data_IF_069134084326
#
_entry.id   IF_069134084326
#
_cell.length_a   1.000
_cell.length_b   1.000
_cell.length_c   1.000
_cell.angle_alpha   90.00
_cell.angle_beta   90.00
_cell.angle_gamma   90.00
#
_symmetry.space_group_name_H-M   'P 1'
#
loop_
_entity.id
_entity.type
_entity.pdbx_description
1 polymer ?
#
# COMPACT_ATOMS: atom_id res chain seq x y z
N UNK A 1 28.40 9.43 -6.09
CA UNK A 1 27.35 9.71 -7.36
C UNK A 1 26.78 10.34 -6.89
N UNK A 2 26.25 11.35 -7.40
CA UNK A 2 25.07 12.32 -7.05
C UNK A 2 24.00 11.71 -8.01
N UNK A 3 23.02 12.64 -7.08
CA UNK A 3 21.36 12.31 -7.64
C UNK A 3 21.03 12.32 -9.11
N UNK A 4 22.02 13.57 -9.82
CA UNK A 4 21.86 13.31 -11.26
C UNK A 4 22.51 12.68 -11.86
N UNK A 5 23.42 11.64 -11.37
CA UNK A 5 24.31 10.86 -12.24
C UNK A 5 23.36 9.44 -12.07
N UNK A 6 22.48 9.31 -11.08
CA UNK A 6 21.51 8.40 -11.00
C UNK A 6 20.43 8.56 -12.05
N UNK A 7 20.00 9.72 -12.02
CA UNK A 7 19.12 10.15 -13.17
C UNK A 7 19.06 9.39 -14.37
N UNK A 8 20.73 10.26 -14.70
CA UNK A 8 21.12 9.83 -16.36
C UNK A 8 21.52 8.73 -16.53
N UNK A 9 21.78 7.90 -15.62
CA UNK A 9 22.07 6.19 -15.41
C UNK A 9 20.20 5.92 -15.72
N UNK A 10 19.45 5.77 -15.06
CA UNK A 10 17.93 5.57 -15.54
C UNK A 10 17.31 6.20 -16.97
N UNK A 11 17.69 6.68 -17.24
CA UNK A 11 17.58 7.55 -18.55
C UNK A 11 18.09 6.48 -19.78
N UNK A 12 19.05 6.54 -19.62
CA UNK A 12 20.45 5.40 -20.36
C UNK A 12 20.14 4.15 -20.52
N UNK A 13 19.62 3.18 -19.07
CA UNK A 13 19.17 1.97 -19.35
C UNK A 13 17.33 1.93 -19.98
N UNK A 14 16.55 3.08 -19.88
CA UNK A 14 15.30 3.04 -20.69
C UNK A 14 15.40 3.51 -21.92
N UNK A 15 16.46 4.22 -22.41
CA UNK A 15 16.48 4.04 -24.08
C UNK A 15 17.27 2.99 -24.56
N UNK A 16 18.09 2.12 -23.78
CA UNK A 16 18.65 0.91 -24.23
C UNK A 16 17.60 -0.32 -24.58
N UNK A 17 16.74 -0.67 -23.72
CA UNK A 17 15.24 -1.22 -23.47
C UNK A 17 14.84 -0.91 -24.61
N UNK A 18 13.96 0.88 -25.09
CA UNK A 18 13.35 1.16 -26.05
C UNK A 18 13.70 0.81 -27.02
N UNK A 19 15.20 1.05 -27.51
CA UNK A 19 15.89 0.85 -28.62
C UNK A 19 16.11 -0.88 -29.33
N UNK A 20 15.76 -1.44 -28.07
CA UNK A 20 15.98 -3.00 -28.66
C UNK A 20 14.45 -3.16 -28.96
N UNK A 21 13.28 -2.73 -28.27
CA UNK A 21 11.94 -2.18 -29.05
C UNK A 21 11.90 -2.29 -30.76
N UNK A 22 12.71 -1.15 -30.53
CA UNK A 22 12.43 -0.48 -32.37
C UNK A 22 13.11 -1.91 -32.81
N UNK A 23 14.35 -2.26 -32.67
CA UNK A 23 15.20 -3.18 -33.79
C UNK A 23 14.77 -4.70 -33.54
N UNK A 24 13.33 -4.61 -32.68
CA UNK A 24 12.65 -6.63 -32.62
C UNK A 24 11.76 -6.00 -34.02
N UNK A 25 11.60 -7.78 -34.05
CA UNK A 25 10.65 -8.13 -35.11
C UNK A 25 9.12 -8.01 -34.82
N UNK A 26 8.73 -7.60 -33.86
CA UNK A 26 7.79 -7.02 -33.13
C UNK A 26 6.88 -6.25 -33.84
N UNK A 27 5.68 -6.94 -34.82
CA UNK A 27 4.97 -5.80 -35.55
C UNK A 27 4.26 -4.41 -34.45
N UNK A 28 4.70 -3.12 -35.55
CA UNK A 28 4.25 -2.09 -35.23
C UNK A 28 2.67 -1.73 -34.89
N UNK A 29 1.69 -2.69 -35.09
CA UNK A 29 0.57 -3.13 -35.45
C UNK A 29 0.26 -3.82 -33.51
N UNK A 30 1.18 -4.90 -33.09
CA UNK A 30 0.72 -4.41 -31.87
C UNK A 30 1.39 -4.23 -31.08
N UNK A 31 2.63 -3.04 -31.26
CA UNK A 31 3.14 -2.19 -30.20
C UNK A 31 1.98 -1.52 -29.84
N UNK A 32 1.36 -0.78 -30.92
CA UNK A 32 0.40 0.04 -31.29
C UNK A 32 -1.07 -0.69 -30.34
N UNK A 33 -1.48 -1.39 -30.65
CA UNK A 33 -2.80 -1.85 -29.46
C UNK A 33 -2.30 -2.27 -28.35
N UNK A 34 -0.89 -2.31 -27.60
CA UNK A 34 -0.76 -2.03 -26.66
C UNK A 34 -0.56 -0.96 -25.63
N UNK A 35 0.29 -0.37 -26.61
CA UNK A 35 0.83 1.20 -25.46
C UNK A 35 0.25 2.14 -26.36
N UNK A 36 -0.99 2.24 -26.84
CA UNK A 36 -1.58 3.34 -27.48
C UNK A 36 -0.79 4.26 -28.59
N UNK A 37 0.34 3.99 -28.78
CA UNK A 37 1.47 4.74 -30.04
C UNK A 37 1.11 4.47 -31.87
N UNK A 38 0.59 5.52 -32.04
CA UNK A 38 -0.21 4.67 -33.16
C UNK A 38 1.38 4.28 -34.02
N UNK A 39 1.17 2.98 -34.87
CA UNK A 39 1.70 2.38 -35.60
C UNK A 39 2.82 3.19 -36.67
N UNK A 40 2.08 4.11 -37.26
CA UNK A 40 2.85 4.84 -37.91
C UNK A 40 3.72 6.12 -37.39
N UNK A 41 3.87 6.19 -35.70
CA UNK A 41 4.73 7.09 -35.15
C UNK A 41 5.57 5.63 -35.03
N UNK A 42 5.28 4.41 -34.75
CA UNK A 42 6.49 3.51 -34.67
C UNK A 42 7.31 3.19 -35.28
N UNK A 43 6.94 3.02 -36.42
CA UNK A 43 7.39 2.76 -37.86
C UNK A 43 8.19 3.93 -38.42
N UNK A 44 8.06 5.45 -37.85
CA UNK A 44 8.90 6.39 -38.07
C UNK A 44 10.10 5.94 -37.42
N UNK A 45 10.19 5.53 -35.71
CA UNK A 45 11.10 5.59 -35.03
C UNK A 45 12.26 4.15 -35.39
N UNK A 46 11.32 3.39 -36.33
CA UNK A 46 11.89 2.37 -36.59
C UNK A 46 12.85 2.41 -37.66
N UNK A 47 12.58 3.45 -38.71
CA UNK A 47 12.97 3.79 -39.85
C UNK A 47 14.08 4.99 -39.37
N UNK A 48 14.10 5.38 -38.49
CA UNK A 48 15.27 6.24 -37.92
C UNK A 48 14.83 7.66 -38.36
N UNK A 49 13.28 8.06 -38.97
CA UNK A 49 12.60 9.38 -39.10
C UNK A 49 12.99 9.87 -38.02
N UNK A 50 12.64 9.47 -37.13
CA UNK A 50 12.14 10.15 -35.75
C UNK A 50 13.54 9.79 -34.54
N UNK A 51 14.09 10.48 -33.92
CA UNK A 51 15.19 10.33 -32.44
C UNK A 51 14.42 9.91 -31.49
N UNK A 52 14.87 8.45 -31.18
CA UNK A 52 14.39 8.08 -29.77
C UNK A 52 14.22 9.10 -28.38
N UNK A 53 15.54 10.41 -28.69
CA UNK A 53 15.75 11.12 -27.82
C UNK A 53 15.29 12.45 -27.36
N UNK A 54 14.11 12.36 -28.79
CA UNK A 54 13.44 13.48 -29.03
C UNK A 54 11.55 12.84 -28.92
N UNK A 55 11.72 11.87 -28.15
CA UNK A 55 10.35 11.51 -28.19
C UNK A 55 9.89 11.61 -26.65
N UNK A 56 8.34 11.97 -26.18
CA UNK A 56 8.28 12.62 -25.31
C UNK A 56 8.18 11.32 -23.95
N UNK A 57 8.71 11.80 -22.79
CA UNK A 57 8.61 11.07 -21.56
C UNK A 57 7.60 10.19 -21.79
N UNK A 58 6.30 10.24 -21.68
CA UNK A 58 5.22 9.63 -21.91
C UNK A 58 5.20 8.31 -22.61
N UNK A 59 5.53 8.89 -23.83
CA UNK A 59 5.65 7.32 -24.96
C UNK A 59 6.96 6.71 -24.81
N UNK A 60 8.06 7.08 -24.02
CA UNK A 60 9.14 6.66 -23.52
C UNK A 60 8.95 5.16 -22.87
N UNK A 61 7.76 6.00 -21.85
CA UNK A 61 7.06 4.99 -20.45
C UNK A 61 6.36 3.85 -21.30
N UNK A 62 5.92 4.40 -21.54
CA UNK A 62 5.04 3.75 -22.47
C UNK A 62 5.53 2.17 -23.45
N UNK A 63 6.65 2.48 -24.37
CA UNK A 63 7.68 1.37 -25.12
C UNK A 63 8.67 0.75 -23.97
N UNK A 64 9.05 1.54 -23.06
CA UNK A 64 9.82 0.81 -21.74
C UNK A 64 8.97 -0.26 -21.21
N UNK A 65 7.88 0.12 -20.62
CA UNK A 65 6.82 -0.55 -20.15
C UNK A 65 6.76 -2.28 -21.25
N UNK A 66 6.45 -2.10 -22.32
CA UNK A 66 6.10 -2.92 -23.30
C UNK A 66 6.99 -3.77 -23.82
N UNK A 67 8.21 -3.06 -23.33
CA UNK A 67 9.93 -3.96 -23.68
C UNK A 67 10.27 -5.12 -22.38
N UNK A 68 9.72 -4.76 -21.06
CA UNK A 68 9.68 -5.33 -19.99
C UNK A 68 8.86 -6.20 -19.78
N UNK A 69 7.97 -5.91 -20.31
CA UNK A 69 6.87 -6.83 -20.75
C UNK A 69 7.21 -8.57 -21.70
N UNK A 70 7.86 -8.24 -22.50
CA UNK A 70 8.57 -8.89 -23.59
C UNK A 70 9.58 -9.98 -23.03
N UNK A 71 10.65 -9.00 -22.29
CA UNK A 71 11.63 -9.42 -21.83
C UNK A 71 11.49 -10.65 -20.72
N UNK A 72 10.41 -10.58 -20.25
CA UNK A 72 10.32 -11.39 -18.80
C UNK A 72 9.41 -12.42 -19.80
N UNK A 73 10.24 -13.83 -19.82
CA UNK A 73 10.02 -15.05 -20.09
C UNK A 73 8.37 -15.38 -19.28
N UNK A 74 7.05 -15.62 -20.56
CA UNK A 74 6.00 -16.01 -20.53
C UNK A 74 5.84 -17.43 -19.18
N UNK A 75 7.06 -18.11 -19.44
CA UNK A 75 7.14 -18.86 -18.27
C UNK A 75 7.78 -18.26 -16.80
N UNK A 76 7.86 -17.29 -16.39
CA UNK A 76 8.13 -16.91 -15.21
C UNK A 76 6.86 -16.32 -14.57
N UNK A 77 5.54 -16.00 -15.50
CA UNK A 77 4.40 -15.39 -14.43
C UNK A 77 4.04 -16.36 -13.97
N UNK A 78 4.12 -17.42 -14.00
CA UNK A 78 3.30 -18.79 -12.69
C UNK A 78 4.13 -18.82 -11.95
N UNK A 79 4.99 -19.04 -11.44
CA UNK A 79 6.09 -19.01 -10.08
C UNK A 79 6.07 -18.11 -9.36
N UNK A 80 6.27 -17.05 -9.94
CA UNK A 80 6.69 -15.69 -9.37
C UNK A 80 5.09 -14.75 -8.83
N UNK A 81 4.49 -15.27 -9.31
CA UNK A 81 2.85 -14.55 -9.11
C UNK A 81 1.88 -15.34 -8.30
N UNK A 82 2.43 -16.72 -7.62
CA UNK A 82 2.19 -17.84 -6.98
C UNK A 82 3.38 -17.45 -5.62
N UNK A 83 4.36 -17.38 -5.75
CA UNK A 83 5.24 -17.09 -3.94
C UNK A 83 4.33 -15.91 -4.04
N UNK A 84 4.39 -14.56 -4.76
CA UNK A 84 3.68 -13.54 -4.21
C UNK A 84 2.51 -13.56 -3.78
N UNK A 85 1.33 -14.32 -4.44
CA UNK A 85 0.03 -14.78 -3.81
C UNK A 85 0.43 -15.44 -2.78
N UNK A 86 1.31 -16.66 -2.19
CA UNK A 86 1.55 -16.99 -0.66
C UNK A 86 1.70 -16.14 -0.05
N UNK A 87 2.74 -14.87 -0.19
CA UNK A 87 3.53 -14.22 1.12
C UNK A 87 2.54 -12.96 1.19
N UNK A 88 1.51 -12.42 0.05
CA UNK A 88 0.28 -11.77 0.26
C UNK A 88 -0.70 -12.56 1.34
N UNK A 89 -0.62 -14.10 0.73
CA UNK A 89 -1.97 -14.79 1.54
C UNK A 89 -1.60 -14.81 3.28
N UNK A 90 -0.50 -15.20 3.49
CA UNK A 90 0.16 -14.85 4.92
C UNK A 90 0.10 -13.66 5.53
N UNK A 91 0.58 -12.38 4.73
CA UNK A 91 0.74 -11.25 5.33
C UNK A 91 -1.12 -10.88 5.70
N UNK A 92 -1.95 -11.20 4.91
CA UNK A 92 -3.42 -11.17 5.45
C UNK A 92 -3.74 -11.58 6.51
N UNK A 93 -3.44 -13.25 6.70
CA UNK A 93 -3.34 -14.01 7.62
C UNK A 93 -3.10 -13.58 9.00
N UNK A 94 -1.48 -13.26 8.94
CA UNK A 94 -0.78 -12.04 9.98
C UNK A 94 -1.87 -11.20 10.27
N UNK A 95 -1.91 -9.99 9.35
CA UNK A 95 -3.21 -8.73 9.46
C UNK A 95 -4.13 -9.35 10.66
N UNK A 96 -4.87 -10.39 10.16
CA UNK A 96 -6.17 -10.37 10.53
C UNK A 96 -5.52 -10.64 12.32
N UNK A 97 -4.65 -12.45 12.53
CA UNK A 97 -4.59 -12.41 13.61
C UNK A 97 -4.00 -11.39 14.59
N UNK A 98 -3.40 -10.69 14.03
CA UNK A 98 -2.82 -9.35 15.19
C UNK A 98 -3.67 -8.69 15.13
N UNK A 99 -5.01 -8.34 14.67
CA UNK A 99 -6.39 -7.46 14.94
C UNK A 99 -6.96 -8.37 15.80
N UNK A 100 -7.20 -9.30 15.55
CA UNK A 100 -8.31 -10.55 16.55
C UNK A 100 -7.74 -10.53 17.96
N UNK A 101 -6.19 -10.31 18.00
CA UNK A 101 -5.03 -10.04 19.49
C UNK A 101 -5.54 -8.64 20.00
N UNK A 102 -5.70 -7.71 19.20
CA UNK A 102 -5.49 -6.31 19.86
C UNK A 102 -7.36 -6.06 20.17
N UNK A 103 -7.91 -6.82 19.45
CA UNK A 103 -9.66 -6.84 19.32
C UNK A 103 -9.64 -7.69 21.24
N UNK A 104 -8.92 -8.56 21.22
CA UNK A 104 -9.24 -9.64 22.70
C UNK A 104 -8.82 -8.94 24.00
N UNK A 105 -7.49 -8.03 23.39
CA UNK A 105 -6.64 -7.13 24.67
C UNK A 105 -7.57 -5.94 25.23
N UNK A 106 -8.54 -5.04 23.69
CA UNK A 106 -9.07 -4.48 24.18
C UNK A 106 -10.78 -4.75 24.85
N UNK A 107 -11.14 -5.98 24.63
CA UNK A 107 -12.17 -6.60 25.28
C UNK A 107 -12.07 -7.12 26.66
N UNK A 108 -10.32 -7.13 27.01
CA UNK A 108 -10.36 -7.54 28.11
C UNK A 108 -10.04 -6.14 28.83
N UNK A 109 -9.59 -5.39 29.01
CA UNK A 109 -8.91 -3.49 29.03
C UNK A 109 -10.76 -3.12 29.39
N UNK A 110 -11.97 -3.24 28.50
CA UNK A 110 -13.37 -3.12 28.88
C UNK A 110 -14.07 -3.91 29.90
N UNK A 111 -14.02 -5.34 29.83
CA UNK A 111 -14.32 -6.02 30.80
C UNK A 111 -13.56 -5.36 32.51
N UNK A 112 -12.60 -5.14 32.38
CA UNK A 112 -11.98 -4.59 33.76
C UNK A 112 -12.05 -3.03 34.57
N UNK A 113 -12.07 -2.00 33.38
CA UNK A 113 -13.22 -1.33 33.76
C UNK A 113 -14.21 -1.43 33.88
N UNK A 114 -15.19 -1.93 33.45
CA UNK A 114 -16.63 -1.84 33.74
C UNK A 114 -16.74 -2.49 35.59
N UNK A 115 -15.83 -3.60 35.52
CA UNK A 115 -15.72 -3.92 36.90
C UNK A 115 -15.36 -3.08 37.98
N UNK A 116 -14.66 -2.18 37.56
CA UNK A 116 -13.50 -1.29 38.13
C UNK A 116 -14.71 -0.21 38.58
N UNK A 117 -15.24 0.31 37.56
CA UNK A 117 -16.63 1.40 37.27
C UNK A 117 -17.62 0.65 38.32
N UNK A 118 -18.14 -0.77 38.50
CA UNK A 118 -19.34 -1.35 39.21
C UNK A 118 -18.30 -1.09 40.88
N UNK A 119 -17.38 -1.74 41.37
CA UNK A 119 -16.70 -1.23 42.57
C UNK A 119 -17.02 -0.01 43.16
N UNK A 120 -16.83 1.18 42.19
CA UNK A 120 -16.57 2.53 42.49
C UNK A 120 -17.63 2.92 42.63
N UNK A 121 -18.88 2.55 42.34
CA UNK A 121 -20.19 2.92 42.22
C UNK A 121 -20.85 2.11 43.73
N UNK A 122 -20.57 0.63 43.89
CA UNK A 122 -20.69 0.22 45.28
C UNK A 122 -20.04 0.98 46.64
N UNK A 123 -18.84 1.32 46.23
CA UNK A 123 -18.03 2.03 47.30
C UNK A 123 -18.74 3.40 47.50
N UNK A 124 -19.03 4.42 46.45
CA UNK A 124 -19.63 5.92 46.19
C UNK A 124 -21.32 5.02 47.62
N UNK A 125 -21.99 3.95 47.13
CA UNK A 125 -23.47 3.71 48.22
C UNK A 125 -23.21 3.58 49.12
N UNK A 126 -21.86 2.94 49.59
CA UNK A 126 -21.65 2.08 50.48
C UNK A 126 -21.32 3.56 51.78
N UNK A 127 -20.54 4.85 51.12
CA UNK A 127 -19.53 5.26 51.98
C UNK A 127 -20.41 6.57 52.62
N UNK A 128 -21.78 6.97 52.26
CA UNK A 128 -22.65 8.16 52.48
C UNK A 128 -21.28 9.14 52.97
N UNK A 129 -20.63 9.92 51.87
CA UNK A 129 -19.92 10.73 51.69
C UNK A 129 -20.67 12.11 51.93
N UNK A 130 -20.01 12.93 53.14
CA UNK A 130 -20.64 14.38 52.21
C UNK A 130 -20.15 14.93 51.13
N UNK A 131 -20.68 16.24 50.21
CA UNK A 131 -20.70 16.03 49.25
C UNK A 131 -19.15 17.29 48.84
N UNK A 132 -17.78 16.49 49.10
CA UNK A 132 -16.76 17.24 49.33
C UNK A 132 -15.84 16.67 48.21
N UNK A 133 -14.69 17.30 47.97
CA UNK A 133 -13.74 17.13 46.78
C UNK A 133 -13.80 15.68 46.48
N UNK A 134 -13.43 14.66 47.52
CA UNK A 134 -13.58 13.28 47.26
C UNK A 134 -14.57 12.64 46.77
N UNK A 135 -15.70 12.71 46.60
CA UNK A 135 -17.01 12.24 46.52
C UNK A 135 -16.80 12.85 44.80
N UNK A 136 -17.18 13.92 44.72
CA UNK A 136 -16.32 14.69 43.82
C UNK A 136 -15.38 13.96 42.50
N UNK A 137 -14.42 13.70 43.24
CA UNK A 137 -12.85 13.07 42.38
C UNK A 137 -13.62 11.78 41.74
N UNK A 138 -14.62 10.86 42.66
CA UNK A 138 -14.96 9.86 42.49
C UNK A 138 -15.70 9.55 41.62
N UNK A 139 -17.20 10.41 41.21
CA UNK A 139 -17.92 10.71 40.26
C UNK A 139 -17.21 11.06 39.10
N UNK A 140 -16.54 12.09 38.74
CA UNK A 140 -15.89 12.21 37.96
C UNK A 140 -14.78 10.85 37.32
N UNK A 141 -14.07 10.27 38.40
CA UNK A 141 -13.41 8.75 37.95
C UNK A 141 -14.45 8.09 37.30
N UNK A 142 -15.78 7.79 37.88
CA UNK A 142 -16.68 6.94 37.00
C UNK A 142 -16.97 7.49 35.75
N UNK A 143 -17.73 8.64 35.58
CA UNK A 143 -17.74 9.29 34.46
C UNK A 143 -16.50 9.48 33.44
N UNK A 144 -15.81 9.08 33.58
CA UNK A 144 -14.21 9.33 32.70
C UNK A 144 -14.29 7.63 32.29
N UNK A 145 -14.49 6.98 33.32
CA UNK A 145 -14.17 5.37 32.91
C UNK A 145 -15.53 4.72 32.04
N UNK A 146 -16.36 5.76 32.01
CA UNK A 146 -18.19 5.04 31.11
C UNK A 146 -17.42 5.56 30.10
N UNK A 147 -17.28 7.34 29.41
CA UNK A 147 -16.74 7.45 28.40
C UNK A 147 -15.64 6.80 27.72
N UNK A 148 -14.80 6.31 28.19
CA UNK A 148 -13.93 5.44 27.32
C UNK A 148 -14.13 4.26 26.83
N UNK A 149 -15.20 3.86 27.50
CA UNK A 149 -16.16 2.28 27.42
C UNK A 149 -16.70 2.71 26.20
N UNK A 150 -17.35 4.09 25.47
CA UNK A 150 -18.69 4.23 24.89
C UNK A 150 -17.53 4.81 23.60
N UNK A 151 -17.37 5.34 23.38
CA UNK A 151 -16.14 6.24 22.03
C UNK A 151 -15.31 5.38 21.62
N UNK A 152 -15.48 3.59 21.55
CA UNK A 152 -14.28 2.70 20.55
C UNK A 152 -15.61 2.09 20.06
N UNK A 153 -16.77 2.29 19.77
CA UNK A 153 -17.63 1.61 18.91
C UNK A 153 -17.95 2.14 17.48
#
# INVERSE_FOLDING_TARGET
>A
MDTVDIKNLEMAKMENKVKKLIDSEVSSYKIGKETGISQSYFNRLRNGERDIKEISFKKMLALYQYQLNIDIPKTYIDETTEELKEQMEIAKQIISEVNDKEQKNLDKYKSLNLKLAKKIDELIKILDYPEDDNKQLLDDMLNTLIEINEERS
#
